data_IF_547588162555
#
_entry.id   IF_547588162555
#
_cell.length_a   1.000
_cell.length_b   1.000
_cell.length_c   1.000
_cell.angle_alpha   90.00
_cell.angle_beta   90.00
_cell.angle_gamma   90.00
#
_symmetry.space_group_name_H-M   'P 1'
#
loop_
_entity.id
_entity.type
_entity.pdbx_description
1 polymer ?
#
# COMPACT_ATOMS: atom_id res chain seq x y z
N UNK A 1 17.20 11.50 16.08
CA UNK A 1 17.64 10.50 15.63
C UNK A 1 17.97 9.14 15.87
N UNK A 2 17.61 8.37 16.61
CA UNK A 2 18.53 7.06 16.97
C UNK A 2 18.63 6.07 16.10
N UNK A 3 19.45 5.62 15.61
CA UNK A 3 19.49 4.38 15.18
C UNK A 3 19.72 3.38 16.05
N UNK A 4 18.87 2.34 16.21
CA UNK A 4 19.56 1.20 17.04
C UNK A 4 19.84 0.24 15.75
N UNK A 5 20.45 -0.82 15.91
CA UNK A 5 22.07 -1.19 15.61
C UNK A 5 21.61 -2.37 14.33
N UNK A 6 20.17 -2.69 13.96
CA UNK A 6 19.29 -3.10 12.93
C UNK A 6 18.95 -2.11 11.70
N UNK A 7 19.22 -0.86 11.55
CA UNK A 7 18.93 0.05 10.39
C UNK A 7 17.66 0.26 10.34
N UNK A 8 16.94 0.60 11.14
CA UNK A 8 15.55 0.62 11.61
C UNK A 8 15.16 2.24 11.32
N UNK A 9 14.63 2.65 10.57
CA UNK A 9 14.47 4.35 10.95
C UNK A 9 12.90 4.31 11.73
N UNK A 10 13.32 4.96 12.72
CA UNK A 10 12.57 5.83 14.01
C UNK A 10 11.74 6.60 13.54
N UNK A 11 10.57 6.86 13.58
CA UNK A 11 9.60 8.07 13.76
C UNK A 11 9.32 7.82 15.17
N UNK A 12 9.02 8.98 15.76
CA UNK A 12 8.79 9.71 17.11
C UNK A 12 7.07 8.50 17.82
N UNK A 13 6.15 8.77 16.74
CA UNK A 13 5.27 7.82 17.14
C UNK A 13 5.01 6.62 16.17
N UNK A 14 6.07 6.55 15.07
CA UNK A 14 5.88 5.09 14.27
C UNK A 14 6.98 4.01 14.76
N UNK A 15 6.72 2.86 13.91
CA UNK A 15 7.39 2.57 14.13
C UNK A 15 7.10 1.74 12.35
N UNK A 16 8.48 1.53 12.16
CA UNK A 16 8.66 1.16 10.48
C UNK A 16 8.70 -0.11 10.34
N UNK A 17 7.92 -1.23 9.90
CA UNK A 17 7.82 -2.36 9.38
C UNK A 17 7.85 -2.36 7.42
N UNK A 18 9.13 -3.18 7.24
CA UNK A 18 9.51 -3.79 6.15
C UNK A 18 10.83 -4.27 5.62
N UNK A 19 11.18 -4.22 4.42
CA UNK A 19 12.42 -4.18 3.80
C UNK A 19 13.12 -2.72 3.66
N UNK A 20 14.12 -2.59 4.41
CA UNK A 20 15.00 -1.51 4.48
C UNK A 20 16.35 -1.64 3.04
N UNK A 21 15.90 -2.50 2.17
CA UNK A 21 16.80 -2.89 0.89
C UNK A 21 16.58 -1.65 -0.12
N UNK A 22 17.63 -1.55 -0.99
CA UNK A 22 17.68 -0.50 -1.96
C UNK A 22 16.38 -1.01 -2.89
N UNK A 23 15.59 -0.16 -3.81
CA UNK A 23 14.58 -0.39 -4.53
C UNK A 23 13.54 -0.88 -3.81
N UNK A 24 13.15 -0.70 -2.56
CA UNK A 24 11.75 -1.17 -1.62
C UNK A 24 10.75 0.15 -2.32
N UNK A 25 9.55 -0.57 -2.15
CA UNK A 25 8.22 0.63 -2.99
C UNK A 25 7.42 0.71 -1.93
N UNK A 26 7.44 0.11 -0.87
CA UNK A 26 6.45 -0.10 0.07
C UNK A 26 7.22 -0.56 1.90
N UNK A 27 6.52 0.37 2.56
CA UNK A 27 6.67 0.15 3.90
C UNK A 27 5.54 0.42 4.35
N UNK A 28 5.26 0.17 5.81
CA UNK A 28 4.15 0.13 6.44
C UNK A 28 4.84 0.97 7.80
N UNK A 29 3.66 1.71 8.31
CA UNK A 29 4.23 3.10 10.01
C UNK A 29 2.95 1.96 10.40
N UNK A 30 3.40 1.74 11.65
CA UNK A 30 3.06 1.32 12.48
C UNK A 30 2.57 1.95 13.90
N UNK A 31 1.64 2.75 14.29
CA UNK A 31 1.80 3.57 15.44
C UNK A 31 2.42 2.70 16.86
N UNK A 32 3.53 3.77 17.60
CA UNK A 32 3.67 2.98 18.40
C UNK A 32 3.07 2.11 19.57
N UNK A 33 2.26 2.74 19.83
CA UNK A 33 1.26 2.38 21.24
C UNK A 33 0.21 0.79 20.55
N UNK A 34 0.32 0.64 19.21
CA UNK A 34 -0.19 -0.64 18.64
C UNK A 34 1.06 -1.55 18.10
N UNK A 35 2.34 -1.34 18.50
CA UNK A 35 3.42 -2.40 18.02
C UNK A 35 3.48 -3.46 18.22
N UNK A 36 3.31 -3.57 19.41
CA UNK A 36 3.07 -5.00 20.48
C UNK A 36 2.25 -6.13 20.08
N UNK A 37 1.10 -5.57 19.69
CA UNK A 37 0.13 -6.07 19.32
C UNK A 37 0.15 -6.60 17.21
N UNK A 38 1.23 -5.99 17.03
CA UNK A 38 1.68 -6.17 15.09
C UNK A 38 2.40 -7.40 15.42
N UNK A 39 2.02 -8.19 14.43
CA UNK A 39 3.53 -9.08 13.85
C UNK A 39 3.42 -9.38 12.54
N UNK A 40 4.87 -9.24 11.84
CA UNK A 40 5.22 -9.10 10.68
C UNK A 40 5.05 -10.68 9.92
N UNK A 41 3.98 -10.37 8.95
CA UNK A 41 3.94 -11.94 8.28
C UNK A 41 5.05 -11.78 7.21
N UNK A 42 5.00 -10.82 6.06
CA UNK A 42 6.31 -10.97 5.36
C UNK A 42 6.44 -9.44 4.80
N UNK A 43 7.86 -9.43 4.18
CA UNK A 43 8.62 -8.26 3.57
C UNK A 43 9.24 -8.22 2.46
N UNK A 44 8.92 -8.28 1.59
CA UNK A 44 9.91 -7.99 0.60
C UNK A 44 9.33 -6.85 -0.07
N UNK A 45 10.61 -6.26 -0.81
CA UNK A 45 10.65 -5.18 -1.76
C UNK A 45 9.71 -4.48 -2.00
N UNK A 46 8.11 -4.95 -2.17
CA UNK A 46 6.99 -4.78 -3.11
C UNK A 46 5.89 -5.24 -2.43
N UNK A 47 5.76 -5.94 -1.36
CA UNK A 47 4.65 -6.20 -0.18
C UNK A 47 5.42 -6.18 0.82
N UNK A 48 4.34 -5.84 2.02
CA UNK A 48 4.69 -6.36 3.44
C UNK A 48 2.95 -6.39 4.18
N UNK A 49 3.51 -7.54 4.88
CA UNK A 49 1.85 -8.11 5.27
C UNK A 49 2.24 -8.26 6.78
N UNK A 50 1.18 -7.64 7.51
CA UNK A 50 1.28 -8.02 9.08
C UNK A 50 -0.01 -8.43 9.40
N UNK A 51 -0.08 -9.03 10.38
CA UNK A 51 -0.96 -9.30 11.66
C UNK A 51 -1.09 -8.58 12.62
N UNK A 52 -2.28 -8.36 12.71
CA UNK A 52 -2.94 -7.29 13.59
C UNK A 52 -4.29 -8.48 14.26
N UNK A 53 -4.97 -8.29 15.38
CA UNK A 53 -5.85 -9.18 16.19
C UNK A 53 -6.50 -10.28 15.19
N UNK A 54 -5.62 -10.86 14.99
CA UNK A 54 -6.07 -12.01 14.01
C UNK A 54 -6.35 -11.61 12.48
N UNK A 55 -6.68 -10.39 12.00
CA UNK A 55 -6.66 -10.50 10.50
C UNK A 55 -5.09 -9.26 9.86
N UNK A 56 -4.75 -9.77 8.85
CA UNK A 56 -4.09 -9.67 8.20
C UNK A 56 -3.91 -8.23 7.33
N UNK A 57 -3.62 -7.62 7.39
CA UNK A 57 -3.10 -6.11 6.46
C UNK A 57 -1.70 -5.71 5.78
N UNK A 58 -2.02 -5.53 4.67
CA UNK A 58 -1.10 -5.62 3.65
C UNK A 58 -0.84 -4.04 2.90
N UNK A 59 0.66 -3.91 2.39
CA UNK A 59 0.68 -2.91 1.39
C UNK A 59 1.12 -3.71 0.42
N UNK A 60 1.02 -3.30 -0.89
CA UNK A 60 1.34 -3.79 -1.98
C UNK A 60 1.93 -3.05 -3.33
N UNK A 61 2.56 -3.05 -4.32
CA UNK A 61 3.05 -2.61 -5.00
C UNK A 61 3.08 -3.38 -6.40
N UNK A 62 2.03 -3.57 -6.91
CA UNK A 62 1.89 -4.31 -8.44
C UNK A 62 3.08 -3.33 -9.49
N UNK A 63 4.11 -4.23 -10.30
CA UNK A 63 4.29 -3.60 -11.29
C UNK A 63 3.89 -3.27 -12.82
N UNK A 64 3.90 -2.10 -13.56
CA UNK A 64 3.12 -1.98 -14.29
C UNK A 64 3.66 -3.03 -15.75
N UNK A 65 2.76 -3.31 -16.54
CA UNK A 65 2.81 -4.17 -17.87
C UNK A 65 3.10 -5.56 -17.75
N UNK A 66 2.92 -6.07 -16.42
CA UNK A 66 3.37 -7.45 -15.96
C UNK A 66 2.39 -8.52 -17.30
N UNK A 67 2.44 -9.66 -17.30
CA UNK A 67 2.45 -10.40 -18.38
C UNK A 67 1.22 -11.45 -17.73
N UNK A 68 0.65 -11.92 -17.88
CA UNK A 68 -0.24 -12.57 -17.09
C UNK A 68 0.39 -14.00 -16.33
N UNK A 69 1.14 -14.56 -16.95
CA UNK A 69 2.15 -15.72 -15.55
C UNK A 69 2.91 -15.06 -14.13
N UNK A 70 3.09 -13.54 -14.84
CA UNK A 70 3.74 -13.20 -13.96
C UNK A 70 3.00 -12.36 -12.73
N UNK A 71 1.89 -11.77 -13.48
CA UNK A 71 0.65 -11.69 -12.10
C UNK A 71 0.17 -12.72 -11.63
N UNK A 72 0.20 -14.38 -12.18
CA UNK A 72 -0.61 -15.55 -11.53
C UNK A 72 0.78 -15.83 -9.98
N UNK A 73 1.95 -15.81 -10.88
CA UNK A 73 2.58 -15.86 -9.68
C UNK A 73 3.32 -15.38 -8.50
N UNK A 74 2.97 -13.87 -8.80
CA UNK A 74 2.88 -13.04 -7.82
C UNK A 74 1.80 -13.16 -6.63
N UNK A 75 0.60 -13.04 -7.75
CA UNK A 75 -1.03 -13.18 -6.64
C UNK A 75 -0.33 -14.53 -6.05
N UNK A 76 -0.26 -15.63 -6.22
CA UNK A 76 -0.12 -16.87 -5.63
C UNK A 76 1.01 -16.87 -4.64
N UNK A 77 2.15 -15.80 -4.17
CA UNK A 77 2.71 -15.94 -3.00
C UNK A 77 2.03 -14.76 -2.13
N UNK A 78 0.85 -13.84 -2.61
CA UNK A 78 0.24 -13.40 -1.81
C UNK A 78 -1.21 -13.98 -0.98
N UNK A 79 -1.19 -15.06 -1.79
CA UNK A 79 -2.15 -15.77 -1.21
C UNK A 79 -1.54 -17.25 -0.33
N UNK A 80 -0.07 -17.30 -0.08
CA UNK A 80 1.07 -17.70 1.14
C UNK A 80 0.67 -16.82 2.30
N UNK A 81 0.64 -15.19 1.90
CA UNK A 81 0.81 -14.35 2.58
C UNK A 81 -0.47 -14.04 4.17
N UNK A 82 -1.30 -14.38 2.77
CA UNK A 82 -2.80 -14.36 3.46
C UNK A 82 -3.64 -14.82 4.34
N UNK A 83 -3.40 -16.05 4.31
CA UNK A 83 -3.96 -17.23 4.86
C UNK A 83 -5.34 -17.41 4.65
N UNK A 84 -5.83 -18.04 5.45
CA UNK A 84 -7.38 -18.22 5.63
C UNK A 84 -8.52 -17.52 6.55
N UNK A 85 -7.63 -16.34 7.19
CA UNK A 85 -8.73 -15.62 7.75
C UNK A 85 -9.05 -14.37 6.99
N UNK A 86 -9.50 -13.30 7.98
CA UNK A 86 -9.37 -11.77 7.34
C UNK A 86 -8.60 -11.60 6.84
N UNK A 87 -7.98 -10.56 5.61
CA UNK A 87 -7.42 -9.42 5.45
C UNK A 87 -8.15 -8.37 4.56
N UNK A 88 -6.66 -7.63 4.25
CA UNK A 88 -6.85 -6.29 3.94
C UNK A 88 -5.78 -5.98 2.94
N UNK A 89 -5.87 -6.14 1.78
CA UNK A 89 -4.19 -5.61 0.92
C UNK A 89 -4.71 -4.59 0.38
N UNK A 90 -3.96 -3.20 0.09
CA UNK A 90 -4.29 -1.91 0.12
C UNK A 90 -2.75 -1.43 -0.61
N UNK A 91 -3.02 -0.76 -2.02
CA UNK A 91 -1.88 -0.40 -2.87
C UNK A 91 -1.96 0.31 -3.72
N UNK A 92 -0.66 0.34 -4.58
CA UNK A 92 -0.75 0.35 -6.31
C UNK A 92 -0.67 -0.81 -6.92
N UNK A 93 -1.81 -1.14 -7.55
CA UNK A 93 -2.04 -2.88 -8.14
C UNK A 93 -1.70 -2.39 -9.58
N UNK A 94 -1.48 -1.26 -10.19
CA UNK A 94 -1.06 -1.03 -11.45
C UNK A 94 -1.44 -2.19 -12.63
N UNK A 95 -2.71 -2.49 -12.59
CA UNK A 95 -3.56 -3.36 -12.92
C UNK A 95 -5.08 -2.58 -13.74
N UNK A 96 -4.71 -2.44 -14.78
CA UNK A 96 -6.72 -1.69 -15.04
C UNK A 96 -7.34 -3.36 -15.48
N UNK A 97 -8.55 -2.97 -15.54
CA UNK A 97 -9.73 -3.89 -15.51
C UNK A 97 -11.33 -3.20 -15.44
N UNK A 98 -12.58 -3.50 -16.34
CA UNK A 98 -13.57 -2.63 -16.72
C UNK A 98 -14.13 -2.43 -15.54
N UNK A 99 -14.17 -2.98 -14.79
CA UNK A 99 -15.03 -3.23 -13.18
C UNK A 99 -14.52 -1.98 -12.50
N UNK A 100 -13.10 -1.37 -12.60
CA UNK A 100 -12.79 -0.56 -11.34
C UNK A 100 -11.55 0.39 -12.41
N UNK A 101 -11.45 0.33 -13.32
CA UNK A 101 -10.50 1.16 -14.88
C UNK A 101 -11.76 2.10 -14.99
N UNK A 102 -11.59 3.61 -14.86
CA UNK A 102 -12.11 4.79 -15.46
C UNK A 102 -12.52 4.95 -16.83
N UNK A 103 -11.73 3.92 -17.90
CA UNK A 103 -11.98 3.88 -19.25
C UNK A 103 -12.35 2.63 -19.42
N UNK A 104 -12.85 1.70 -18.53
CA UNK A 104 -13.67 0.75 -18.82
C UNK A 104 -12.74 -0.18 -19.63
N UNK A 105 -11.39 -0.64 -19.75
CA UNK A 105 -10.59 -1.02 -20.30
C UNK A 105 -9.49 -2.36 -18.97
N UNK A 106 -9.51 -3.30 -19.56
CA UNK A 106 -9.19 -4.32 -19.11
C UNK A 106 -7.65 -4.70 -19.82
N UNK A 107 -6.86 -4.88 -19.12
CA UNK A 107 -5.38 -5.17 -19.39
C UNK A 107 -5.69 -6.68 -18.82
N UNK A 108 -4.05 -7.19 -19.20
CA UNK A 108 -3.38 -8.40 -19.27
C UNK A 108 -3.58 -9.37 -17.48
N UNK A 109 -2.98 -8.15 -16.69
CA UNK A 109 -3.23 -8.38 -15.38
C UNK A 109 -4.23 -8.14 -14.84
N UNK A 110 -4.75 -6.79 -15.30
CA UNK A 110 -6.13 -6.51 -14.76
C UNK A 110 -7.17 -7.50 -14.81
N UNK A 111 -7.25 -8.60 -15.80
CA UNK A 111 -7.94 -9.46 -15.55
C UNK A 111 -7.72 -10.88 -14.67
N UNK A 112 -6.30 -10.83 -15.03
CA UNK A 112 -5.73 -12.13 -13.58
C UNK A 112 -6.20 -11.92 -12.41
N UNK A 113 -5.90 -10.59 -12.30
CA UNK A 113 -6.25 -10.04 -10.87
C UNK A 113 -7.90 -10.06 -10.42
N UNK A 114 -8.93 -9.87 -11.55
CA UNK A 114 -10.46 -9.75 -11.24
C UNK A 114 -10.51 -11.34 -10.82
N UNK A 115 -9.87 -12.32 -12.12
CA UNK A 115 -9.80 -13.90 -11.67
C UNK A 115 -9.47 -14.12 -10.25
N UNK A 116 -8.62 -13.90 -9.84
CA UNK A 116 -8.11 -13.85 -8.49
C UNK A 116 -9.12 -13.22 -7.27
N UNK A 117 -9.44 -11.95 -7.33
CA UNK A 117 -10.17 -11.51 -6.46
C UNK A 117 -11.96 -12.31 -6.44
N UNK A 118 -12.70 -12.99 -7.50
CA UNK A 118 -13.43 -13.52 -7.74
C UNK A 118 -13.16 -15.34 -7.19
N UNK A 119 -11.98 -15.75 -7.58
CA UNK A 119 -12.00 -16.86 -6.77
C UNK A 119 -11.93 -17.04 -5.05
N UNK A 120 -10.86 -16.14 -4.92
CA UNK A 120 -10.97 -15.96 -3.19
C UNK A 120 -12.34 -15.16 -2.37
N UNK A 121 -13.59 -14.93 -3.73
CA UNK A 121 -15.01 -14.52 -3.50
C UNK A 121 -14.42 -12.43 -2.12
N UNK A 122 -13.56 -12.62 -2.35
CA UNK A 122 -12.83 -11.08 -2.07
C UNK A 122 -13.55 -9.58 -3.15
N UNK A 123 -13.63 -8.71 -2.22
CA UNK A 123 -14.00 -7.58 -3.13
C UNK A 123 -13.02 -6.57 -3.02
N UNK A 124 -13.08 -5.39 -4.31
CA UNK A 124 -12.06 -4.53 -4.45
C UNK A 124 -13.12 -3.36 -3.83
N UNK A 125 -12.32 -2.44 -3.34
CA UNK A 125 -12.46 -1.09 -2.65
C UNK A 125 -11.58 -0.19 -3.26
N UNK A 126 -12.48 1.27 -3.40
CA UNK A 126 -11.91 2.01 -4.01
C UNK A 126 -12.93 3.47 -4.37
N UNK A 127 -12.65 4.83 -3.72
CA UNK A 127 -13.23 5.70 -3.18
C UNK A 127 -13.82 6.24 -4.87
N UNK A 128 -14.57 7.19 -4.92
CA UNK A 128 -14.98 8.10 -6.43
C UNK A 128 -13.76 8.77 -6.60
N UNK A 129 -13.90 8.45 -8.41
CA UNK A 129 -12.97 8.77 -9.18
C UNK A 129 -11.31 8.06 -9.66
N UNK A 130 -10.53 8.75 -9.82
CA UNK A 130 -9.13 8.16 -10.03
C UNK A 130 -8.48 8.65 -9.12
N UNK A 131 -7.54 7.63 -8.84
CA UNK A 131 -6.38 8.03 -7.80
C UNK A 131 -4.58 7.93 -8.13
N UNK A 132 -4.87 8.01 -9.85
CA UNK A 132 -3.33 8.31 -10.38
C UNK A 132 -3.58 9.49 -11.31
N UNK A 133 -3.06 10.23 -11.67
CA UNK A 133 -3.45 11.47 -12.68
C UNK A 133 -1.92 11.74 -12.95
N UNK A 134 -2.08 11.50 -14.45
CA UNK A 134 -1.14 11.92 -15.21
C UNK A 134 -1.43 13.60 -16.55
N UNK A 135 -0.51 14.22 -16.56
CA UNK A 135 -0.80 15.17 -17.17
C UNK A 135 0.04 14.83 -18.93
N UNK A 136 -0.47 14.91 -20.05
CA UNK A 136 0.20 15.04 -21.14
C UNK A 136 -0.55 15.91 -21.95
N UNK A 137 0.35 17.03 -22.29
CA UNK A 137 0.65 18.00 -22.52
C UNK A 137 -0.50 19.06 -21.95
N UNK A 138 -1.89 19.17 -22.65
CA UNK A 138 -3.27 19.85 -22.25
C UNK A 138 -3.79 19.44 -21.45
N UNK A 139 -3.91 17.77 -21.53
CA UNK A 139 -4.93 16.61 -21.17
C UNK A 139 -4.35 16.30 -19.66
N UNK A 140 -5.14 15.84 -19.06
CA UNK A 140 -5.28 15.20 -18.02
C UNK A 140 -6.05 13.87 -17.87
N UNK A 141 -5.02 13.09 -18.05
CA UNK A 141 -5.23 11.29 -17.36
C UNK A 141 -5.51 10.60 -16.60
N UNK A 142 -6.80 10.55 -15.74
CA UNK A 142 -6.67 9.79 -14.53
C UNK A 142 -6.77 8.05 -14.57
N UNK A 143 -6.14 7.44 -13.98
CA UNK A 143 -7.04 6.23 -13.82
C UNK A 143 -7.02 5.96 -12.17
N UNK A 144 -7.72 4.18 -12.02
CA UNK A 144 -8.01 4.21 -11.14
C UNK A 144 -6.45 2.83 -10.94
N UNK A 145 -5.52 2.68 -10.05
CA UNK A 145 -4.10 1.91 -10.01
C UNK A 145 -4.48 1.63 -8.42
N UNK A 146 -4.53 2.52 -7.49
CA UNK A 146 -4.77 2.49 -6.28
C UNK A 146 -5.85 2.02 -5.80
N UNK A 147 -6.10 0.83 -4.99
CA UNK A 147 -7.07 0.39 -4.33
C UNK A 147 -7.14 -0.69 -3.08
N UNK A 148 -8.11 -1.22 -2.31
CA UNK A 148 -7.74 -2.02 -2.05
C UNK A 148 -8.84 -3.38 -2.28
N UNK A 149 -8.01 -4.70 -1.66
CA UNK A 149 -8.84 -5.79 -2.04
C UNK A 149 -8.99 -6.39 -0.67
N UNK A 150 -10.14 -6.92 0.04
CA UNK A 150 -10.58 -7.31 1.23
C UNK A 150 -11.31 -8.46 1.44
N UNK A 151 -10.68 -9.60 1.89
CA UNK A 151 -11.87 -10.41 2.43
C UNK A 151 -13.29 -10.21 2.38
N UNK A 152 -14.29 -11.27 2.10
CA UNK A 152 -15.82 -10.89 2.19
C UNK A 152 -16.03 -10.29 3.85
N UNK A 153 -15.56 -10.78 4.69
CA UNK A 153 -15.95 -10.85 6.21
C UNK A 153 -14.91 -10.12 7.06
N UNK A 154 -14.03 -9.51 6.62
CA UNK A 154 -13.09 -8.41 6.85
C UNK A 154 -13.92 -7.22 7.69
N UNK A 155 -15.09 -6.84 7.20
CA UNK A 155 -15.18 -5.24 7.32
C UNK A 155 -14.98 -4.35 7.06
N UNK A 156 -14.33 -4.21 5.74
CA UNK A 156 -13.67 -2.96 5.76
C UNK A 156 -14.78 -2.10 5.07
N UNK A 157 -14.46 -1.07 5.64
CA UNK A 157 -15.15 0.24 4.72
C UNK A 157 -14.02 1.00 4.26
N UNK A 158 -14.13 1.94 3.17
CA UNK A 158 -13.62 2.95 2.60
C UNK A 158 -13.79 4.12 3.48
N UNK A 159 -12.77 4.90 3.16
CA UNK A 159 -12.84 6.35 3.59
C UNK A 159 -12.65 7.49 3.06
N UNK A 160 -13.35 8.33 2.57
CA UNK A 160 -12.75 9.44 1.38
C UNK A 160 -10.99 9.33 1.25
N UNK A 161 -10.89 9.16 -0.20
CA UNK A 161 -9.28 9.68 -0.74
C UNK A 161 -9.10 10.83 -1.04
N UNK A 162 -8.36 11.67 -0.67
CA UNK A 162 -7.59 13.14 -0.81
C UNK A 162 -6.38 12.75 -1.60
N UNK A 163 -6.53 13.99 -2.35
CA UNK A 163 -5.55 14.22 -3.37
C UNK A 163 -4.41 15.19 -2.57
N UNK A 164 -3.69 14.36 -2.15
CA UNK A 164 -1.94 15.32 -1.48
C UNK A 164 -1.42 15.73 -2.79
N UNK A 165 0.09 16.84 -2.36
CA UNK A 165 0.41 16.98 -3.47
C UNK A 165 1.39 16.09 -4.22
N UNK A 166 0.78 14.86 -4.48
CA UNK A 166 0.93 13.91 -5.22
C UNK A 166 0.41 13.70 -6.48
N UNK A 167 1.00 12.69 -7.73
CA UNK A 167 0.28 12.43 -8.87
C UNK A 167 -0.57 11.31 -8.42
N UNK A 168 -0.89 10.74 -6.86
CA UNK A 168 -1.38 9.82 -6.53
C UNK A 168 -2.42 10.37 -5.45
N UNK A 169 -3.69 9.95 -5.44
CA UNK A 169 -4.69 10.46 -4.14
C UNK A 169 -4.52 9.06 -3.01
N UNK A 170 -4.45 9.91 -1.71
CA UNK A 170 -4.72 8.21 -0.94
C UNK A 170 -5.47 7.47 -1.28
N UNK A 171 -5.49 6.01 -0.44
CA UNK A 171 -6.64 5.35 -0.20
C UNK A 171 -6.85 4.79 1.32
N UNK A 172 -8.26 4.76 2.01
CA UNK A 172 -7.88 4.79 3.29
C UNK A 172 -9.25 3.75 3.54
N UNK A 173 -9.09 3.31 4.63
CA UNK A 173 -10.62 2.86 4.98
C UNK A 173 -10.33 2.38 6.59
N UNK A 174 -11.24 1.84 7.12
CA UNK A 174 -11.47 1.55 8.33
C UNK A 174 -11.85 0.08 8.62
N UNK A 175 -10.91 -0.87 9.45
CA UNK A 175 -10.74 -2.32 9.79
C UNK A 175 -11.52 -2.95 11.19
N UNK A 176 -12.93 -3.20 10.95
CA UNK A 176 -12.97 -3.94 12.62
C UNK A 176 -12.21 -5.14 13.13
N UNK A 177 -11.27 -5.31 14.19
CA UNK A 177 -10.56 -6.33 14.51
C UNK A 177 -11.17 -6.65 15.39
N UNK A 178 -11.51 -8.01 15.71
CA UNK A 178 -12.19 -9.36 17.21
C UNK A 178 -12.94 -8.27 17.57
N UNK A 179 -13.34 -9.03 18.88
CA UNK A 179 -14.73 -8.25 19.57
C UNK A 179 -14.29 -7.35 20.08
N UNK A 180 -12.87 -6.64 20.27
CA UNK A 180 -12.59 -5.35 20.71
C UNK A 180 -12.61 -4.64 19.32
N UNK A 181 -13.49 -3.48 19.14
CA UNK A 181 -14.04 -2.44 18.46
C UNK A 181 -12.55 -1.78 18.72
N UNK A 182 -11.57 -1.81 18.15
CA UNK A 182 -10.36 -1.48 17.91
C UNK A 182 -10.47 -0.37 16.32
N UNK A 183 -10.81 0.21 16.36
CA UNK A 183 -11.04 0.93 15.13
C UNK A 183 -9.20 1.13 14.59
N UNK A 184 -8.61 0.06 13.93
CA UNK A 184 -7.28 1.00 13.33
C UNK A 184 -7.94 1.80 12.22
N UNK A 185 -7.67 3.07 12.55
CA UNK A 185 -7.71 4.33 11.50
C UNK A 185 -6.53 4.21 10.87
N UNK A 186 -6.24 3.85 9.96
CA UNK A 186 -4.77 4.22 9.10
C UNK A 186 -4.98 5.68 9.24
N UNK A 187 -4.31 6.14 9.69
CA UNK A 187 -4.62 7.84 9.27
C UNK A 187 -3.53 7.69 7.84
N UNK A 188 -3.74 7.63 6.94
CA UNK A 188 -3.04 8.05 5.71
C UNK A 188 -1.83 8.82 6.22
N UNK A 189 -0.70 8.09 5.85
CA UNK A 189 0.49 9.31 6.06
C UNK A 189 -0.23 10.83 5.60
N UNK A 190 0.06 11.80 6.36
CA UNK A 190 -0.15 13.15 5.60
C UNK A 190 1.24 13.29 4.77
N UNK A 191 1.66 12.93 3.94
CA UNK A 191 2.64 13.09 3.00
C UNK A 191 3.09 14.25 2.69
N UNK A 192 2.73 15.56 3.58
CA UNK A 192 2.52 16.96 3.46
C UNK A 192 3.68 17.08 4.59
N UNK A 193 3.10 16.57 5.50
CA UNK A 193 3.93 16.49 6.64
C UNK A 193 4.83 15.53 6.97
N UNK A 194 4.76 14.42 6.74
CA UNK A 194 6.06 13.06 5.78
C UNK A 194 6.94 13.95 5.04
N UNK A 195 6.48 14.44 3.98
CA UNK A 195 7.32 15.35 3.04
C UNK A 195 7.96 16.41 3.69
N UNK A 196 7.46 17.59 4.43
CA UNK A 196 7.33 18.46 5.15
C UNK A 196 8.74 18.42 6.77
N UNK A 197 8.61 17.01 7.00
CA UNK A 197 9.31 16.44 8.19
C UNK A 197 10.59 16.51 7.40
N UNK A 198 10.37 15.23 6.58
CA UNK A 198 11.46 14.71 5.67
C UNK A 198 12.27 16.16 4.96
N UNK A 199 11.77 16.69 4.38
CA UNK A 199 12.24 18.14 3.93
C UNK A 199 13.07 19.00 4.73
N UNK A 200 12.54 19.15 6.01
CA UNK A 200 12.66 20.19 7.10
C UNK A 200 14.50 19.24 7.95
N UNK A 201 13.99 18.04 7.50
CA UNK A 201 15.39 17.35 8.07
C UNK A 201 16.22 17.40 6.75
N UNK A 202 16.25 17.00 5.83
CA UNK A 202 16.51 16.76 4.14
C UNK A 202 17.66 17.72 3.62
N UNK A 203 18.38 18.89 3.77
CA UNK A 203 19.38 19.14 3.58
C UNK A 203 20.90 18.16 3.92
N UNK A 204 20.48 17.53 4.87
CA UNK A 204 21.34 16.84 5.41
C UNK A 204 21.16 15.38 4.21
N UNK A 205 20.07 14.72 3.97
CA UNK A 205 19.62 13.89 3.33
C UNK A 205 20.44 13.27 1.79
N UNK A 206 20.62 14.67 1.01
CA UNK A 206 20.70 14.62 -0.25
C UNK A 206 22.56 15.54 -0.56
N UNK A 207 22.53 16.08 0.73
CA UNK A 207 24.28 16.50 0.73
C UNK A 207 25.39 15.77 0.75
N UNK A 208 24.50 14.41 1.48
CA UNK A 208 25.81 13.31 1.53
C UNK A 208 26.05 12.22 0.25
N UNK A 209 25.16 12.74 -0.93
CA UNK A 209 25.26 11.79 -1.99
C UNK A 209 25.84 12.14 -3.16
N UNK A 210 26.21 13.12 -3.44
CA UNK A 210 26.83 14.41 -4.20
C UNK A 210 27.90 14.90 -3.93
N UNK A 211 28.88 14.32 -2.41
CA UNK A 211 30.44 14.55 -2.51
C UNK A 211 30.95 12.95 -2.66
N UNK A 212 31.07 13.13 -3.88
CA UNK A 212 32.81 11.98 -4.12
C UNK A 212 32.91 11.25 -5.49
N UNK A 213 33.18 12.77 -6.67
CA UNK A 213 33.64 12.49 -7.70
C UNK A 213 34.85 13.65 -7.70
N UNK A 214 35.81 12.92 -7.71
CA UNK A 214 37.16 13.99 -8.05
C UNK A 214 38.44 13.28 -7.64
#
# INVERSE_FOLDING_TARGET
MVRDGNGTQSHPNYVMLGSASRGTKIVVFVKRDLVDGVSLVAATAKVVVVEVGGCRVGGVYGKCGVGVHAMRDWLGCLEGWIGGGDWVLLGEWNAHHHTWSLDGKSGPGGRVLAEWVLELGAEVHFGVGGTFERRRGRDVVQSRIDFAVASPDSGWTDEDADWLLSDHSSIGGSLVIGEIERTVRREVVDWDGLVATLANEDERWYGGLVGETA
#
